data_IF_256348935790
#
_entry.id   IF_256348935790
#
_cell.length_a   1.000
_cell.length_b   1.000
_cell.length_c   1.000
_cell.angle_alpha   90.00
_cell.angle_beta   90.00
_cell.angle_gamma   90.00
#
_symmetry.space_group_name_H-M   'P 1'
#
loop_
_entity.id
_entity.type
_entity.pdbx_description
1 polymer ?
#
# COMPACT_ATOMS: atom_id res chain seq x y z
N UNK A 1 0.14 -8.09 -8.82
CA UNK A 1 0.61 -6.29 -7.82
C UNK A 1 -0.40 -6.56 -6.55
N UNK A 2 0.17 -5.95 -5.69
CA UNK A 2 -0.83 -5.63 -4.61
C UNK A 2 -2.15 -5.77 -4.19
N UNK A 3 -3.05 -5.20 -5.16
CA UNK A 3 -4.34 -5.26 -5.10
C UNK A 3 -4.48 -6.44 -5.21
N UNK A 4 -4.46 -6.94 -6.71
CA UNK A 4 -5.12 -8.37 -6.96
C UNK A 4 -4.51 -9.22 -5.72
N UNK A 5 -3.20 -9.62 -4.83
CA UNK A 5 -2.60 -9.91 -3.75
C UNK A 5 -3.70 -10.41 -3.03
N UNK A 6 -3.92 -9.04 -2.44
CA UNK A 6 -5.33 -8.49 -1.24
C UNK A 6 -6.02 -9.26 -1.73
N UNK A 7 -6.69 -8.79 -2.94
CA UNK A 7 -7.92 -9.33 -3.17
C UNK A 7 -7.92 -11.00 -2.83
N UNK A 8 -7.10 -11.85 -4.16
CA UNK A 8 -6.58 -13.52 -3.63
C UNK A 8 -7.10 -13.67 -2.17
N UNK A 9 -5.84 -12.84 -1.06
CA UNK A 9 -5.50 -13.47 -0.05
C UNK A 9 -7.07 -12.96 1.29
N UNK A 10 -8.08 -11.78 1.07
CA UNK A 10 -9.37 -11.90 1.25
C UNK A 10 -10.30 -13.03 0.62
N UNK A 11 -10.23 -12.71 -0.06
CA UNK A 11 -11.00 -14.49 -0.72
C UNK A 11 -11.03 -15.53 -0.28
N UNK A 12 -9.46 -15.80 -0.08
CA UNK A 12 -8.80 -17.32 0.13
C UNK A 12 -9.65 -17.01 1.87
N UNK A 13 -9.29 -16.58 2.77
CA UNK A 13 -10.37 -16.32 4.15
C UNK A 13 -11.34 -16.47 3.92
N UNK A 14 -12.20 -15.93 3.19
CA UNK A 14 -13.90 -15.67 3.45
C UNK A 14 -14.26 -17.32 2.97
N UNK A 15 -13.32 -17.24 1.62
CA UNK A 15 -13.92 -19.22 1.60
C UNK A 15 -13.57 -20.20 2.14
N UNK A 16 -12.57 -19.75 2.99
CA UNK A 16 -12.53 -20.75 4.38
C UNK A 16 -13.59 -20.92 5.41
N UNK A 17 -14.30 -19.57 5.34
CA UNK A 17 -15.64 -19.78 6.31
C UNK A 17 -15.23 -18.20 7.51
N UNK A 18 -13.84 -17.49 6.93
CA UNK A 18 -13.64 -16.18 7.70
C UNK A 18 -15.19 -15.24 7.38
N UNK A 19 -15.50 -14.50 8.36
CA UNK A 19 -16.38 -13.50 8.18
C UNK A 19 -15.53 -12.44 7.70
N UNK A 20 -15.72 -11.52 6.83
CA UNK A 20 -15.47 -10.43 6.44
C UNK A 20 -15.47 -9.72 7.50
N UNK A 21 -16.22 -9.29 8.37
CA UNK A 21 -16.51 -8.11 9.44
C UNK A 21 -15.18 -8.56 10.54
N UNK A 22 -14.65 -9.73 10.30
CA UNK A 22 -13.59 -10.20 11.55
C UNK A 22 -11.81 -10.04 10.67
N UNK A 23 -12.01 -9.45 9.12
CA UNK A 23 -10.64 -9.41 8.45
C UNK A 23 -10.58 -8.13 8.89
N UNK A 24 -8.47 -7.13 9.02
CA UNK A 24 -8.46 -5.96 8.74
C UNK A 24 -7.77 -6.64 7.52
N UNK A 25 -7.31 -5.28 6.68
CA UNK A 25 -6.09 -5.34 5.80
C UNK A 25 -5.13 -4.33 6.54
N UNK A 26 -3.71 -5.07 6.26
CA UNK A 26 -2.41 -4.35 6.12
C UNK A 26 -2.16 -3.22 5.10
N UNK A 27 -1.76 -2.25 5.51
CA UNK A 27 -0.95 -0.98 4.68
C UNK A 27 0.20 -1.17 4.65
N UNK A 28 1.50 -1.68 4.27
CA UNK A 28 2.38 -1.24 4.12
C UNK A 28 3.19 0.36 3.82
N UNK A 29 3.52 0.47 4.73
CA UNK A 29 4.62 1.85 4.63
C UNK A 29 5.70 2.24 4.26
N UNK A 30 5.77 1.11 3.24
CA UNK A 30 7.02 0.73 2.54
C UNK A 30 6.85 0.46 1.33
N UNK A 31 7.51 0.53 0.05
CA UNK A 31 7.60 -0.25 -1.70
C UNK A 31 8.76 -1.25 -1.24
N UNK A 32 8.32 -2.64 -1.60
CA UNK A 32 8.46 -3.70 -1.89
C UNK A 32 9.84 -3.95 -2.91
N UNK A 33 10.97 -3.59 -2.63
CA UNK A 33 12.25 -3.76 -3.89
C UNK A 33 12.63 -5.85 -4.19
N UNK A 34 12.75 -6.22 -3.35
CA UNK A 34 13.33 -7.27 -3.80
C UNK A 34 12.85 -8.36 -2.61
N UNK A 35 12.46 -10.45 -2.73
CA UNK A 35 12.47 -10.66 -1.71
C UNK A 35 13.39 -11.51 -1.77
N UNK A 36 14.67 -11.18 -2.13
CA UNK A 36 15.85 -12.02 -2.36
C UNK A 36 17.18 -11.47 -1.80
N UNK A 37 16.95 -9.90 -2.20
CA UNK A 37 18.29 -8.94 -1.97
C UNK A 37 17.88 -7.80 -1.33
N UNK A 38 19.27 -7.79 -0.71
CA UNK A 38 19.14 -6.78 0.38
C UNK A 38 19.42 -5.17 -0.81
N UNK A 39 18.96 -4.09 -0.05
CA UNK A 39 17.62 -3.85 0.79
C UNK A 39 16.40 -4.34 0.19
N UNK A 40 15.43 -4.63 0.88
CA UNK A 40 14.17 -5.71 0.21
C UNK A 40 13.10 -4.71 0.18
N UNK A 41 13.19 -3.36 1.06
CA UNK A 41 12.10 -3.34 0.90
C UNK A 41 12.64 -1.17 1.03
N UNK A 42 11.90 -0.38 0.86
CA UNK A 42 12.28 0.76 1.70
C UNK A 42 11.03 1.82 1.51
N UNK A 43 11.43 2.22 2.90
CA UNK A 43 10.37 3.16 3.74
C UNK A 43 9.83 4.15 3.23
N UNK A 44 8.38 4.42 3.03
CA UNK A 44 7.59 5.78 2.60
C UNK A 44 8.29 7.17 2.77
N UNK A 45 9.10 7.06 4.03
CA UNK A 45 9.72 8.66 4.12
C UNK A 45 11.02 8.78 3.00
N UNK A 46 11.58 7.88 2.80
CA UNK A 46 12.60 7.53 2.00
C UNK A 46 12.35 8.02 0.67
N UNK A 47 11.21 6.82 -0.19
CA UNK A 47 10.55 6.97 -1.38
C UNK A 47 10.82 8.78 -1.33
N UNK A 48 9.90 9.15 -0.81
CA UNK A 48 9.54 11.03 -0.94
C UNK A 48 11.15 11.63 -1.12
N UNK A 49 11.83 11.05 -1.26
CA UNK A 49 13.35 12.09 -0.79
C UNK A 49 14.32 11.36 -2.21
N UNK A 50 13.48 10.04 -3.08
CA UNK A 50 14.86 10.23 -3.83
C UNK A 50 15.03 10.94 -4.62
N UNK A 51 16.15 10.82 -5.29
CA UNK A 51 16.30 11.89 -6.93
C UNK A 51 15.83 11.92 -7.98
N UNK A 52 14.46 13.10 -7.95
CA UNK A 52 13.86 13.23 -9.30
C UNK A 52 14.61 12.92 -10.50
N UNK A 53 15.94 13.19 -10.83
CA UNK A 53 16.71 13.00 -11.62
C UNK A 53 16.69 11.49 -12.36
N UNK A 54 16.62 10.58 -11.19
CA UNK A 54 16.94 9.18 -11.62
C UNK A 54 15.29 8.10 -11.61
N UNK A 55 14.81 9.03 -10.50
CA UNK A 55 13.13 8.08 -10.14
C UNK A 55 12.16 9.23 -10.33
N UNK A 56 11.30 8.30 -10.65
CA UNK A 56 10.13 9.04 -11.00
C UNK A 56 9.14 7.86 -9.78
N UNK A 57 8.61 8.39 -8.86
CA UNK A 57 7.91 7.85 -8.05
C UNK A 57 6.63 7.96 -8.17
N UNK A 58 5.69 9.02 -9.00
CA UNK A 58 4.51 9.10 -9.36
C UNK A 58 3.87 8.68 -10.62
N UNK A 59 4.57 7.26 -10.57
CA UNK A 59 3.74 6.28 -11.71
C UNK A 59 2.57 5.78 -11.27
N UNK A 60 1.62 5.44 -11.78
CA UNK A 60 0.50 4.73 -11.62
C UNK A 60 0.47 3.42 -11.96
N UNK A 61 -0.28 2.79 -11.71
CA UNK A 61 -0.90 1.15 -12.39
C UNK A 61 -2.59 1.47 -12.31
N UNK A 62 -3.40 1.49 -12.90
CA UNK A 62 -4.72 1.15 -13.01
C UNK A 62 -4.63 -0.20 -12.41
N UNK A 63 -4.39 -1.05 -12.90
CA UNK A 63 -4.82 -2.70 -12.73
C UNK A 63 -5.04 -2.63 -10.75
N UNK A 64 -3.77 -2.37 -10.36
CA UNK A 64 -3.61 -2.60 -9.50
C UNK A 64 -4.19 -1.51 -8.12
N UNK A 65 -4.18 -0.26 -8.51
CA UNK A 65 -5.00 0.79 -7.99
C UNK A 65 -3.68 1.74 -6.98
N UNK A 66 -2.23 0.92 -7.47
CA UNK A 66 -1.34 2.26 -6.87
C UNK A 66 -0.21 2.67 -7.41
N UNK A 67 0.54 3.22 -6.61
CA UNK A 67 1.80 4.04 -7.30
C UNK A 67 3.09 3.14 -7.87
N UNK A 68 3.83 3.58 -8.39
CA UNK A 68 5.21 2.79 -8.38
C UNK A 68 5.80 4.00 -8.84
N UNK A 69 7.62 3.28 -8.37
CA UNK A 69 8.61 4.09 -9.22
C UNK A 69 9.62 3.37 -9.70
N UNK A 70 9.98 4.04 -10.72
CA UNK A 70 11.13 3.97 -11.91
C UNK A 70 12.36 4.05 -11.63
N UNK A 71 13.33 3.40 -11.60
CA UNK A 71 14.65 4.18 -11.55
C UNK A 71 15.35 3.77 -13.12
N UNK A 72 15.58 4.72 -13.45
CA UNK A 72 16.06 5.43 -14.87
C UNK A 72 14.68 4.25 -16.36
N UNK A 73 13.82 4.64 -15.84
CA UNK A 73 12.98 4.21 -16.58
C UNK A 73 12.68 3.13 -16.38
N UNK A 74 13.40 2.29 -15.59
CA UNK A 74 12.74 0.62 -15.17
C UNK A 74 12.07 0.59 -13.58
N UNK A 75 11.47 -0.53 -13.64
CA UNK A 75 10.22 -0.82 -12.69
C UNK A 75 11.11 -0.67 -11.48
N UNK A 76 10.80 -0.27 -10.31
CA UNK A 76 12.01 -0.35 -9.02
C UNK A 76 11.03 -0.94 -7.60
N UNK A 77 9.71 0.18 -7.01
CA UNK A 77 8.71 -0.90 -5.98
C UNK A 77 7.55 -0.64 -6.69
N UNK A 78 6.76 -1.10 -6.09
CA UNK A 78 5.45 -0.34 -5.70
C UNK A 78 4.93 -0.17 -4.53
N UNK A 79 4.03 1.15 -4.55
CA UNK A 79 4.32 1.18 -2.41
C UNK A 79 2.26 1.55 -2.39
N UNK A 80 2.28 2.96 -1.25
CA UNK A 80 1.12 2.75 -1.04
C UNK A 80 1.40 4.62 -1.07
N UNK A 81 0.47 5.05 -1.35
CA UNK A 81 0.32 6.97 -0.93
C UNK A 81 -1.24 7.18 -0.75
N UNK A 82 -1.65 8.05 -0.39
CA UNK A 82 -3.03 8.76 -0.04
C UNK A 82 -4.02 8.09 -0.94
N UNK A 83 -4.08 8.27 -2.04
CA UNK A 83 -4.72 8.02 -3.51
C UNK A 83 -5.13 6.74 -3.34
N UNK A 84 -4.06 5.66 -3.59
CA UNK A 84 -4.18 4.36 -3.42
C UNK A 84 -5.08 3.90 -1.68
N UNK A 85 -4.61 4.27 -1.07
CA UNK A 85 -4.89 4.23 0.71
C UNK A 85 -6.52 4.28 0.40
N UNK A 86 -6.97 5.58 0.08
CA UNK A 86 -8.29 5.89 0.02
C UNK A 86 -9.11 4.95 -1.03
N UNK A 87 -8.34 4.57 -2.07
CA UNK A 87 -8.93 3.46 -2.76
C UNK A 87 -9.34 2.13 -1.91
N UNK A 88 -8.29 1.87 -1.42
CA UNK A 88 -8.37 0.55 -0.67
C UNK A 88 -9.58 0.71 0.64
N UNK A 89 -9.63 1.88 1.28
CA UNK A 89 -10.59 2.07 2.34
C UNK A 89 -11.84 1.92 1.33
N UNK A 90 -12.40 2.65 0.24
CA UNK A 90 -13.60 2.23 -0.51
C UNK A 90 -14.18 0.67 -0.63
N UNK A 91 -12.67 0.10 -0.90
CA UNK A 91 -12.99 -1.36 -1.39
C UNK A 91 -13.00 -2.27 -0.05
N UNK A 92 -12.82 -2.00 1.21
CA UNK A 92 -12.96 -3.12 2.54
C UNK A 92 -14.45 -2.66 2.81
N UNK A 93 -14.58 -1.27 2.62
CA UNK A 93 -15.62 -1.07 3.21
C UNK A 93 -17.00 -1.92 2.30
N UNK A 94 -16.93 -1.57 1.06
CA UNK A 94 -17.65 -2.38 0.21
C UNK A 94 -17.53 -4.34 0.43
N UNK A 95 -17.09 -4.61 0.74
CA UNK A 95 -16.73 -6.41 1.41
C UNK A 95 -17.30 -6.39 3.17
N UNK A 96 -17.59 -5.35 3.44
CA UNK A 96 -17.70 -4.85 5.12
C UNK A 96 -16.50 -5.65 6.02
N UNK A 97 -15.64 -5.63 5.99
CA UNK A 97 -14.47 -5.86 6.51
C UNK A 97 -13.91 -4.59 7.51
N UNK A 98 -13.09 -5.14 8.76
CA UNK A 98 -13.58 -4.43 10.16
C UNK A 98 -12.94 -3.28 10.23
N UNK A 99 -11.46 -2.95 9.49
CA UNK A 99 -10.79 -1.90 9.00
C UNK A 99 -9.42 -2.17 8.66
N UNK A 100 -8.52 -1.08 8.67
CA UNK A 100 -7.17 -1.17 8.40
C UNK A 100 -5.86 -1.44 9.34
N UNK A 101 -4.97 -2.10 9.06
CA UNK A 101 -3.94 -1.88 10.06
C UNK A 101 -2.91 -1.47 9.35
N UNK A 102 -1.30 -0.90 9.57
CA UNK A 102 -0.42 -0.54 8.67
C UNK A 102 1.02 -0.85 9.56
N UNK A 103 2.16 -0.99 8.60
CA UNK A 103 3.29 -1.38 8.85
C UNK A 103 4.40 -0.46 8.64
N UNK A 104 5.02 0.05 8.62
CA UNK A 104 5.40 0.70 10.31
C UNK A 104 5.15 2.82 10.58
N UNK A 105 4.67 3.05 11.86
CA UNK A 105 4.82 4.09 11.58
C UNK A 105 6.05 5.10 11.26
N UNK A 106 6.72 4.38 11.87
CA UNK A 106 8.37 4.95 11.34
C UNK A 106 8.52 5.48 10.38
N UNK A 107 7.88 4.86 9.54
CA UNK A 107 8.03 4.67 8.11
C UNK A 107 7.43 5.73 7.13
N UNK A 108 6.50 6.55 8.02
CA UNK A 108 5.56 7.51 7.76
C UNK A 108 6.70 8.74 7.73
N UNK A 109 6.22 9.87 6.71
CA UNK A 109 6.69 11.17 6.96
C UNK A 109 6.64 11.58 8.15
N UNK A 110 7.41 13.05 8.39
CA UNK A 110 7.47 14.03 9.17
C UNK A 110 6.11 14.16 9.51
N UNK A 111 4.97 14.31 8.57
CA UNK A 111 3.59 14.77 8.66
C UNK A 111 2.38 13.91 8.67
N UNK A 112 3.10 12.56 8.55
CA UNK A 112 2.29 11.59 9.33
C UNK A 112 1.21 11.25 8.29
N UNK A 113 1.56 11.70 6.88
CA UNK A 113 0.96 11.66 5.39
C UNK A 113 -0.23 10.66 5.53
N UNK A 114 0.49 9.06 5.54
CA UNK A 114 0.07 8.01 5.13
C UNK A 114 -0.85 7.52 6.36
N UNK A 115 -0.17 7.99 7.74
CA UNK A 115 -1.24 7.83 8.91
C UNK A 115 -2.59 8.28 8.58
N UNK A 116 -2.12 9.89 8.42
CA UNK A 116 -4.05 10.61 8.35
C UNK A 116 -4.57 9.99 6.91
N UNK A 117 -4.03 9.00 6.15
CA UNK A 117 -4.80 8.91 5.07
C UNK A 117 -5.40 7.27 4.96
N UNK A 118 -5.05 6.78 6.49
CA UNK A 118 -5.41 5.37 6.53
C UNK A 118 -6.89 5.79 8.06
N UNK A 119 -6.50 6.63 8.47
CA UNK A 119 -7.51 7.47 9.52
C UNK A 119 -8.64 7.80 8.51
N UNK A 120 -8.59 8.64 7.46
CA UNK A 120 -9.57 9.06 6.61
C UNK A 120 -10.42 8.29 5.97
N UNK A 121 -9.29 7.04 5.60
CA UNK A 121 -9.72 6.40 4.84
C UNK A 121 -10.81 4.99 6.03
N UNK A 122 -10.95 4.88 7.14
CA UNK A 122 -11.52 4.16 7.59
C UNK A 122 -12.72 4.53 8.64
N UNK A 123 -12.77 6.18 8.22
CA UNK A 123 -13.35 7.09 9.24
C UNK A 123 -14.82 7.29 8.08
N UNK A 124 -14.93 7.14 7.13
CA UNK A 124 -15.77 7.36 6.18
C UNK A 124 -16.91 7.28 6.27
#
# INVERSE_FOLDING_TARGET
SAYVDCERAIKAYTDAGVAASKLVLGIPFYGRISFDKSPGAIDYNKIILLDKNDYKIDNWDSNANVPYVTYKGSYYCGYDNEKSIAIKGDWIRSLGMKGMMYWDYNADDNQHTLCKAVWQAVMK
#
